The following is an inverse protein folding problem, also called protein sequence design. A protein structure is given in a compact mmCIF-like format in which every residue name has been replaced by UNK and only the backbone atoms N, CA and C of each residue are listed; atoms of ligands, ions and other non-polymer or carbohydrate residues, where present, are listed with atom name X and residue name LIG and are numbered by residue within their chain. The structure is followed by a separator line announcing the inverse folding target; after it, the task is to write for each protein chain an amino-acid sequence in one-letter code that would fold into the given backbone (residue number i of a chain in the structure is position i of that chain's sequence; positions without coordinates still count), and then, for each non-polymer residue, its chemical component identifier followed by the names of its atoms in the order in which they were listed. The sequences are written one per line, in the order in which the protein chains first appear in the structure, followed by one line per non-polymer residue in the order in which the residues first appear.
data_IF_422790409208
#
_entry.id   IF_422790409208
#
_cell.length_a   1.000
_cell.length_b   1.000
_cell.length_c   1.000
_cell.angle_alpha   90.00
_cell.angle_beta   90.00
_cell.angle_gamma   90.00
#
_symmetry.space_group_name_H-M   'P 1'
#
loop_
_entity.id
_entity.type
_entity.pdbx_description
1 polymer ?
#
# COMPACT_ATOMS: atom_id res chain seq x y z
N UNK A 1 -36.80 6.42 -55.39
CA UNK A 1 -36.41 5.56 -53.96
C UNK A 1 -35.26 5.15 -53.75
N UNK A 2 -34.37 5.92 -54.15
CA UNK A 2 -33.19 5.91 -53.22
C UNK A 2 -32.32 6.48 -52.02
N UNK A 3 -33.22 7.22 -51.87
CA UNK A 3 -32.67 8.28 -50.23
C UNK A 3 -33.13 7.92 -49.08
N UNK A 4 -33.57 7.04 -48.98
CA UNK A 4 -33.52 6.15 -47.40
C UNK A 4 -32.84 5.07 -46.86
N UNK A 5 -32.05 4.65 -48.27
CA UNK A 5 -31.24 3.70 -47.51
C UNK A 5 -29.57 4.50 -46.79
N UNK A 6 -29.13 5.59 -47.64
CA UNK A 6 -27.98 6.84 -47.20
C UNK A 6 -28.03 7.13 -46.39
N UNK A 7 -29.42 7.56 -45.48
CA UNK A 7 -29.64 8.58 -44.10
C UNK A 7 -29.93 7.23 -43.03
N UNK A 8 -30.31 6.16 -43.36
CA UNK A 8 -29.72 4.79 -41.94
C UNK A 8 -28.87 4.52 -41.97
N UNK A 9 -28.16 4.36 -43.25
CA UNK A 9 -26.02 3.96 -42.67
C UNK A 9 -25.25 5.12 -41.86
N UNK A 10 -25.86 6.55 -42.28
CA UNK A 10 -25.65 7.75 -41.69
C UNK A 10 -26.13 7.54 -40.23
N UNK A 11 -27.39 7.32 -39.80
CA UNK A 11 -27.64 7.16 -38.79
C UNK A 11 -26.45 6.27 -37.84
N UNK A 12 -26.75 4.64 -38.42
CA UNK A 12 -26.13 3.91 -37.52
C UNK A 12 -24.50 4.03 -37.21
N UNK A 13 -23.94 5.09 -38.28
CA UNK A 13 -22.61 5.32 -38.10
C UNK A 13 -22.35 6.84 -36.58
N UNK A 14 -23.15 7.17 -36.78
CA UNK A 14 -23.28 8.56 -35.88
C UNK A 14 -23.40 7.94 -34.44
N UNK A 15 -24.54 6.92 -34.17
CA UNK A 15 -24.69 6.23 -32.91
C UNK A 15 -23.56 5.10 -32.26
N UNK A 16 -22.56 5.23 -33.27
CA UNK A 16 -21.28 4.45 -32.54
C UNK A 16 -20.13 4.68 -31.93
N UNK A 17 -20.22 6.10 -32.30
CA UNK A 17 -18.58 6.94 -31.55
C UNK A 17 -18.98 6.99 -30.01
N UNK A 18 -19.37 5.84 -29.25
CA UNK A 18 -20.02 5.95 -27.61
C UNK A 18 -18.34 5.76 -26.98
N UNK A 19 -17.36 6.68 -27.16
CA UNK A 19 -16.10 6.20 -26.76
C UNK A 19 -15.80 6.10 -25.30
N UNK A 20 -15.65 4.60 -25.15
CA UNK A 20 -15.68 4.07 -23.88
C UNK A 20 -14.57 5.10 -23.09
N UNK A 21 -14.91 5.48 -21.94
CA UNK A 21 -14.16 6.84 -21.07
C UNK A 21 -12.72 5.74 -21.07
N UNK A 22 -13.03 4.31 -20.83
CA UNK A 22 -11.71 3.26 -20.16
C UNK A 22 -11.08 3.46 -21.60
N UNK A 23 -11.10 3.54 -22.88
CA UNK A 23 -10.39 3.34 -23.90
C UNK A 23 -9.79 4.76 -24.24
N UNK A 24 -9.53 5.37 -23.17
CA UNK A 24 -8.66 6.90 -23.57
C UNK A 24 -7.24 6.62 -22.71
N UNK A 25 -6.04 7.01 -23.55
CA UNK A 25 -5.00 6.18 -23.35
C UNK A 25 -4.15 7.31 -22.01
N UNK A 26 -4.94 8.57 -22.13
CA UNK A 26 -4.80 9.44 -20.78
C UNK A 26 -4.97 9.01 -19.36
N UNK A 27 -6.05 7.99 -19.17
CA UNK A 27 -6.89 7.73 -17.70
C UNK A 27 -5.11 7.02 -17.34
N UNK A 28 -4.80 5.69 -17.90
CA UNK A 28 -3.60 5.15 -16.93
C UNK A 28 -2.17 6.24 -16.74
N UNK A 29 -1.82 7.16 -17.61
CA UNK A 29 -1.48 7.75 -17.09
C UNK A 29 -1.59 9.15 -16.06
N UNK A 30 -2.82 9.74 -15.53
CA UNK A 30 -3.24 10.43 -14.30
C UNK A 30 -2.82 8.89 -13.42
N UNK A 31 -3.49 7.77 -13.55
CA UNK A 31 -3.74 6.86 -12.63
C UNK A 31 -2.01 6.96 -11.85
N UNK A 32 -1.06 6.39 -13.11
CA UNK A 32 0.20 6.74 -12.63
C UNK A 32 0.99 7.87 -12.05
N UNK A 33 0.72 8.52 -12.49
CA UNK A 33 0.99 10.22 -11.60
C UNK A 33 0.75 10.22 -9.93
N UNK A 34 -0.68 9.56 -9.99
CA UNK A 34 -1.69 9.52 -8.65
C UNK A 34 -0.64 8.51 -7.66
N UNK A 35 -0.88 7.53 -8.46
CA UNK A 35 -0.01 6.25 -7.80
C UNK A 35 1.51 6.57 -7.69
N UNK A 36 2.31 7.45 -8.22
CA UNK A 36 3.58 7.61 -8.00
C UNK A 36 3.53 9.06 -6.70
N UNK A 37 2.16 9.91 -6.74
CA UNK A 37 2.56 10.44 -5.66
C UNK A 37 2.06 10.29 -4.17
N UNK A 38 1.40 9.18 -4.53
CA UNK A 38 0.40 8.04 -3.22
C UNK A 38 1.90 7.44 -2.49
N UNK A 39 2.83 7.09 -3.54
CA UNK A 39 4.43 5.83 -3.40
C UNK A 39 4.87 7.36 -1.91
N UNK A 40 5.24 8.97 -2.95
CA UNK A 40 5.97 9.14 -2.25
C UNK A 40 5.67 9.71 -0.66
N UNK A 41 3.67 10.09 -0.61
CA UNK A 41 3.10 10.08 0.50
C UNK A 41 3.88 9.34 1.46
N UNK A 42 3.56 7.82 1.18
CA UNK A 42 3.76 7.08 2.02
C UNK A 42 5.11 6.75 2.54
N UNK A 43 6.17 6.75 1.45
CA UNK A 43 7.67 6.92 1.99
C UNK A 43 7.59 7.98 2.95
N UNK A 44 7.08 9.29 2.64
CA UNK A 44 7.57 10.12 4.19
C UNK A 44 6.78 9.87 5.27
N UNK A 45 5.31 9.76 5.54
CA UNK A 45 4.78 8.85 6.45
C UNK A 45 5.39 7.84 6.72
N UNK A 46 6.14 6.43 6.64
CA UNK A 46 6.91 5.62 7.08
C UNK A 46 7.89 6.47 7.77
N UNK A 47 8.79 7.20 7.26
CA UNK A 47 10.28 7.67 7.55
C UNK A 47 9.24 8.38 8.90
N UNK A 48 8.76 9.64 8.98
CA UNK A 48 8.20 9.93 9.61
C UNK A 48 8.14 9.14 11.28
N UNK A 49 6.96 7.95 10.94
CA UNK A 49 6.94 7.04 11.84
C UNK A 49 7.74 6.14 12.64
N UNK A 50 9.32 6.18 11.65
CA UNK A 50 10.13 5.48 12.50
C UNK A 50 10.54 6.59 13.90
N UNK A 51 10.35 7.78 13.92
CA UNK A 51 10.63 8.57 14.78
C UNK A 51 9.30 8.96 15.74
N UNK A 52 8.58 8.86 15.35
CA UNK A 52 6.63 9.36 16.06
C UNK A 52 5.78 8.23 16.37
N UNK A 53 6.53 6.80 16.24
CA UNK A 53 5.54 5.84 16.18
C UNK A 53 5.24 5.60 17.91
N UNK A 54 5.88 6.00 18.19
CA UNK A 54 5.81 6.02 20.15
C UNK A 54 4.71 6.78 20.70
N UNK A 55 4.85 8.13 20.38
CA UNK A 55 3.49 9.25 20.39
C UNK A 55 2.41 8.38 19.66
N UNK A 56 2.28 8.18 18.54
CA UNK A 56 1.28 7.96 17.83
C UNK A 56 0.75 6.34 18.15
N UNK A 57 1.53 5.38 18.91
CA UNK A 57 1.11 3.95 19.43
C UNK A 57 0.36 4.30 20.74
N UNK A 58 0.52 5.25 21.52
CA UNK A 58 -0.14 5.65 23.02
C UNK A 58 -1.47 6.52 22.78
N UNK A 59 -1.68 6.80 21.30
CA UNK A 59 -3.00 7.68 20.88
C UNK A 59 -3.95 6.56 20.51
N UNK A 60 -3.28 6.04 19.80
CA UNK A 60 -4.21 4.59 18.38
C UNK A 60 -4.50 3.66 18.97
N UNK A 61 -4.24 3.52 20.77
CA UNK A 61 -4.70 2.08 21.01
C UNK A 61 -6.31 2.36 21.21
N UNK A 62 -6.66 3.57 21.46
CA UNK A 62 -8.21 4.12 21.23
C UNK A 62 -9.06 4.05 19.85
N UNK A 63 -8.52 3.16 18.84
CA UNK A 63 -9.21 3.90 17.70
C UNK A 63 -10.49 3.66 17.58
N UNK A 64 -11.46 4.71 17.25
CA UNK A 64 -12.35 4.66 16.82
C UNK A 64 -12.52 5.36 15.64
N UNK A 65 -13.58 5.47 14.26
CA UNK A 65 -13.56 6.59 13.45
C UNK A 65 -13.94 8.25 13.68
N UNK A 66 -14.44 7.98 15.13
CA UNK A 66 -14.27 9.58 15.76
C UNK A 66 -12.84 9.79 15.85
N UNK A 67 -11.76 9.35 16.01
CA UNK A 67 -10.37 10.06 16.05
C UNK A 67 -9.95 10.47 14.66
N UNK A 68 -10.61 10.42 13.99
CA UNK A 68 -10.11 11.03 12.21
C UNK A 68 -10.81 12.60 12.67
N UNK A 69 -11.76 12.78 13.44
CA UNK A 69 -12.53 14.34 13.57
C UNK A 69 -11.69 14.72 14.88
N UNK A 70 -11.40 13.75 15.88
CA UNK A 70 -11.19 14.73 17.47
C UNK A 70 -9.99 15.52 17.34
N UNK A 71 -10.67 16.65 17.36
CA UNK A 71 -9.26 18.16 17.05
C UNK A 71 -8.77 17.82 18.49
N UNK A 72 -9.12 17.03 20.04
CA UNK A 72 -7.80 16.79 20.88
C UNK A 72 -6.35 16.47 20.80
N UNK A 73 -6.37 15.32 19.28
CA UNK A 73 -5.22 14.58 19.51
C UNK A 73 -4.10 15.12 18.39
N UNK A 74 -3.17 14.82 19.40
CA UNK A 74 -1.55 15.49 18.87
C UNK A 74 -1.01 14.30 17.95
N UNK A 75 -0.63 14.49 16.91
CA UNK A 75 0.21 13.38 16.29
C UNK A 75 1.45 14.33 16.02
N UNK A 76 2.65 13.28 16.04
CA UNK A 76 3.56 13.70 15.62
C UNK A 76 3.93 13.82 13.79
N UNK A 77 3.44 12.67 13.22
CA UNK A 77 4.00 12.28 12.06
C UNK A 77 3.81 14.13 11.13
N UNK A 78 4.67 13.88 10.43
CA UNK A 78 4.90 14.95 9.20
C UNK A 78 3.89 15.55 8.40
N UNK A 79 2.50 13.88 8.47
CA UNK A 79 2.03 14.21 7.49
C UNK A 79 0.79 14.58 8.22
N UNK A 80 0.55 14.83 9.24
CA UNK A 80 -0.07 14.77 10.57
C UNK A 80 -0.55 13.39 10.34
N UNK A 81 -2.18 13.35 11.21
CA UNK A 81 -2.79 11.88 10.99
C UNK A 81 -3.22 10.92 10.40
N UNK A 82 -3.86 11.68 9.01
CA UNK A 82 -3.64 10.39 7.95
C UNK A 82 -2.04 9.79 7.29
N UNK A 83 -1.02 10.76 7.95
CA UNK A 83 0.43 9.90 7.64
C UNK A 83 0.54 9.02 9.44
N UNK A 84 0.06 9.27 10.79
CA UNK A 84 0.24 8.64 11.46
C UNK A 84 -0.88 7.33 11.44
N UNK A 85 -1.85 7.70 10.71
CA UNK A 85 -3.07 6.25 10.71
C UNK A 85 -2.23 5.05 9.59
N UNK A 86 -1.82 5.73 8.75
CA UNK A 86 -1.39 5.32 7.47
C UNK A 86 -0.04 4.11 7.55
N UNK A 87 0.65 5.05 8.33
CA UNK A 87 2.05 4.24 8.89
C UNK A 87 1.66 3.46 9.75
N UNK A 88 1.06 3.41 10.96
CA UNK A 88 0.85 2.70 11.82
C UNK A 88 -0.15 1.10 11.44
N UNK A 89 -0.88 1.60 10.61
CA UNK A 89 -1.53 0.09 9.35
C UNK A 89 -0.90 -0.64 9.01
N UNK A 90 0.42 0.19 8.33
CA UNK A 90 1.41 -1.08 7.89
C UNK A 90 2.20 -0.71 8.86
N UNK A 91 3.02 -0.19 10.10
CA UNK A 91 4.07 -1.25 10.71
C UNK A 91 3.25 -1.71 11.70
N UNK A 92 2.22 -1.67 12.47
CA UNK A 92 2.17 -2.26 14.04
C UNK A 92 0.83 -3.63 13.40
N UNK A 93 0.06 -3.14 12.40
CA UNK A 93 -1.48 -4.02 12.26
C UNK A 93 -0.86 -5.27 11.08
N UNK A 94 0.19 -4.70 10.55
CA UNK A 94 0.72 -5.14 8.99
C UNK A 94 2.27 -6.47 9.28
N UNK A 95 3.22 -5.55 8.64
CA UNK A 95 4.15 -6.70 8.25
C UNK A 95 5.55 -5.42 8.86
N UNK A 96 5.62 -4.60 9.80
CA UNK A 96 6.66 -4.09 10.00
C UNK A 96 7.36 -2.47 9.55
N UNK A 97 8.85 -2.88 9.55
CA UNK A 97 9.41 -2.37 8.72
C UNK A 97 9.61 -2.54 7.71
N UNK A 98 9.39 -4.07 7.21
CA UNK A 98 9.41 -4.22 5.91
C UNK A 98 8.55 -3.79 5.16
N UNK A 99 7.19 -2.78 6.00
CA UNK A 99 5.95 -2.38 4.59
C UNK A 99 6.96 -1.45 3.51
N UNK A 100 8.31 -0.89 3.86
CA UNK A 100 8.97 0.20 3.41
C UNK A 100 8.88 -0.62 1.44
N UNK A 101 8.96 -1.75 1.18
CA UNK A 101 8.62 -2.94 -0.01
C UNK A 101 7.38 -2.12 -0.71
N UNK A 102 6.33 -2.16 0.02
CA UNK A 102 5.21 -1.63 -0.55
C UNK A 102 5.56 -0.20 -1.56
N UNK A 103 6.75 0.59 -1.33
CA UNK A 103 6.96 2.32 -1.88
C UNK A 103 7.63 1.43 -3.08
N UNK A 104 7.94 0.83 -3.05
CA UNK A 104 9.07 0.01 -4.08
C UNK A 104 8.08 -0.50 -5.44
N UNK A 105 6.67 -1.33 -5.00
CA UNK A 105 5.87 -2.01 -5.57
C UNK A 105 5.02 -0.87 -6.10
N UNK A 106 4.67 0.16 -5.55
CA UNK A 106 3.78 1.54 -5.96
C UNK A 106 4.73 1.90 -7.01
N UNK A 107 5.65 2.53 -6.70
CA UNK A 107 6.91 2.94 -7.77
C UNK A 107 6.95 2.67 -9.24
N UNK A 108 7.03 1.33 -8.73
CA UNK A 108 6.96 0.35 -10.03
C UNK A 108 5.70 0.69 -10.83
N UNK A 109 4.69 0.34 -10.47
CA UNK A 109 3.17 0.22 -10.66
C UNK A 109 2.89 1.59 -11.62
N UNK A 110 2.98 2.34 -10.84
CA UNK A 110 2.98 4.23 -11.40
C UNK A 110 3.96 4.80 -12.35
N UNK A 111 5.20 3.82 -12.17
CA UNK A 111 6.19 3.85 -13.35
C UNK A 111 5.55 2.75 -14.89
N UNK A 112 5.19 1.61 -14.52
CA UNK A 112 4.37 1.38 -15.71
C UNK A 112 3.04 2.14 -16.73
N UNK A 113 2.53 2.64 -15.87
CA UNK A 113 1.25 3.07 -16.18
C UNK A 113 1.18 4.47 -16.69
N UNK A 114 2.56 5.37 -16.09
CA UNK A 114 2.91 6.33 -17.22
C UNK A 114 3.22 5.90 -18.32
N UNK A 115 4.30 5.53 -18.38
CA UNK A 115 5.21 4.92 -19.72
C UNK A 115 3.82 4.02 -20.60
N UNK A 116 2.89 3.00 -20.43
CA UNK A 116 1.53 2.47 -20.75
C UNK A 116 2.74 1.12 -21.16
N UNK A 117 3.13 0.67 -20.38
CA UNK A 117 3.67 -0.86 -20.11
C UNK A 117 2.55 -1.58 -19.65
N UNK A 118 2.85 -3.23 -20.01
CA UNK A 118 2.23 -4.53 -19.59
C UNK A 118 1.86 -4.13 -18.46
N UNK A 119 1.15 -4.67 -17.39
CA UNK A 119 0.57 -4.51 -15.76
C UNK A 119 0.97 -6.49 -15.73
N UNK A 120 1.67 -6.89 -16.62
CA UNK A 120 2.66 -8.05 -16.53
C UNK A 120 3.51 -8.05 -15.77
N UNK A 121 4.35 -7.15 -15.95
CA UNK A 121 5.92 -6.48 -15.67
C UNK A 121 5.25 -7.08 -14.22
N UNK A 122 4.43 -6.76 -13.68
CA UNK A 122 4.19 -6.36 -12.17
C UNK A 122 4.31 -7.75 -11.42
N UNK A 123 4.29 -9.07 -12.27
CA UNK A 123 4.12 -10.60 -11.29
C UNK A 123 5.50 -10.93 -10.46
N UNK A 124 6.64 -10.53 -11.41
CA UNK A 124 8.09 -11.25 -10.76
C UNK A 124 8.00 -9.79 -9.69
N UNK A 125 7.70 -8.49 -9.77
CA UNK A 125 7.81 -7.71 -8.22
C UNK A 125 7.34 -8.26 -7.04
N UNK A 126 5.74 -8.61 -7.46
CA UNK A 126 5.04 -8.86 -6.58
C UNK A 126 5.27 -10.25 -6.07
N UNK A 127 5.82 -11.51 -6.98
CA UNK A 127 6.52 -12.45 -6.28
C UNK A 127 7.72 -12.03 -5.24
N UNK A 128 8.66 -10.79 -5.46
CA UNK A 128 10.01 -10.97 -4.95
C UNK A 128 9.55 -10.30 -3.57
N UNK A 129 8.22 -9.59 -3.94
CA UNK A 129 7.69 -8.63 -2.59
C UNK A 129 7.14 -9.53 -1.16
N UNK A 130 6.56 -10.91 -2.01
CA UNK A 130 5.72 -12.10 -1.47
C UNK A 130 6.84 -12.47 -0.37
N UNK A 131 8.11 -12.75 -1.32
CA UNK A 131 8.90 -13.64 -0.55
C UNK A 131 9.70 -13.08 0.15
N UNK A 132 10.09 -11.57 -0.01
CA UNK A 132 10.20 -10.46 1.36
C UNK A 132 10.28 -10.67 2.46
N UNK A 133 8.46 -9.96 2.22
CA UNK A 133 7.60 -10.24 3.23
C UNK A 133 7.55 -11.24 3.85
N UNK A 134 7.28 -13.02 3.42
CA UNK A 134 7.46 -13.54 4.38
C UNK A 134 8.66 -13.85 4.58
N UNK A 135 9.69 -13.80 4.42
CA UNK A 135 11.00 -14.09 5.32
C UNK A 135 11.66 -12.89 6.33
N UNK A 136 11.55 -11.27 5.81
CA UNK A 136 12.07 -10.40 7.06
C UNK A 136 11.43 -10.21 7.59
N UNK A 137 9.89 -9.91 7.71
CA UNK A 137 8.55 -9.54 8.52
C UNK A 137 8.90 -10.64 9.93
N UNK A 138 8.94 -11.97 9.38
CA UNK A 138 9.08 -12.71 10.83
C UNK A 138 10.13 -12.95 11.47
N UNK A 139 11.74 -12.85 10.69
CA UNK A 139 12.71 -12.23 11.52
C UNK A 139 13.41 -11.27 12.04
N UNK A 140 12.51 -10.28 11.68
CA UNK A 140 12.38 -8.62 12.54
C UNK A 140 11.66 -8.92 13.41
N UNK A 141 10.66 -9.68 12.96
CA UNK A 141 9.62 -9.96 14.67
C UNK A 141 10.77 -10.84 16.32
N UNK A 142 11.47 -12.01 15.29
CA UNK A 142 12.34 -13.05 16.52
C UNK A 142 13.20 -11.81 16.76
N UNK A 143 14.69 -11.30 15.90
CA UNK A 143 15.36 -10.52 15.98
C UNK A 143 15.05 -9.54 17.01
N UNK A 144 14.57 -8.99 17.17
CA UNK A 144 13.53 -7.71 17.99
C UNK A 144 12.88 -8.02 18.74
N UNK A 145 12.39 -9.31 19.20
CA UNK A 145 11.83 -9.50 20.17
C UNK A 145 12.01 -8.85 21.48
N UNK A 146 11.07 -8.27 21.89
CA UNK A 146 10.92 -7.75 23.47
C UNK A 146 11.61 -6.09 23.19
N UNK A 147 11.57 -5.41 22.10
CA UNK A 147 11.49 -4.16 21.66
C UNK A 147 9.82 -3.47 21.87
N UNK A 148 9.94 -2.64 22.08
CA UNK A 148 8.33 -2.24 21.86
C UNK A 148 7.93 -1.71 20.74
N UNK A 149 9.31 -1.27 19.77
CA UNK A 149 8.78 -1.08 18.28
C UNK A 149 8.45 -2.30 17.11
N UNK A 150 7.40 -2.23 16.27
CA UNK A 150 6.57 -3.06 16.00
C UNK A 150 7.94 -3.47 14.60
N UNK A 151 8.90 -4.16 14.76
CA UNK A 151 9.72 -4.14 13.57
C UNK A 151 9.30 -5.35 12.82
N UNK A 152 8.67 -6.47 12.75
CA UNK A 152 7.99 -7.57 12.00
C UNK A 152 6.43 -6.98 12.13
N UNK A 153 5.90 -6.17 12.50
CA UNK A 153 4.13 -6.18 12.79
C UNK A 153 3.46 -6.94 13.34
N UNK A 154 2.25 -7.11 13.07
CA UNK A 154 1.94 -8.39 13.97
C UNK A 154 1.80 -9.72 12.90
N UNK A 155 1.74 -9.15 11.44
CA UNK A 155 2.14 -10.82 10.41
C UNK A 155 3.25 -11.50 10.77
N UNK A 156 5.02 -10.60 11.24
CA UNK A 156 5.82 -11.65 11.57
C UNK A 156 5.63 -11.59 13.41
N UNK A 157 5.20 -10.96 14.03
CA UNK A 157 4.80 -11.52 15.35
C UNK A 157 4.18 -12.76 15.12
N UNK A 158 3.49 -12.64 14.81
CA UNK A 158 2.48 -13.97 14.40
C UNK A 158 3.23 -15.51 13.80
N UNK A 159 3.89 -15.14 12.91
CA UNK A 159 4.57 -16.21 12.07
C UNK A 159 5.67 -16.62 13.25
N UNK A 160 6.36 -15.71 13.90
CA UNK A 160 7.93 -15.90 14.53
C UNK A 160 7.33 -16.50 15.98
N UNK A 161 6.01 -16.46 16.35
CA UNK A 161 5.42 -16.72 17.10
C UNK A 161 5.12 -18.79 16.85
N UNK A 162 4.64 -18.85 15.95
CA UNK A 162 4.17 -20.31 15.61
C UNK A 162 5.28 -20.92 15.44
N UNK A 163 6.36 -20.31 14.39
CA UNK A 163 7.96 -20.62 14.74
C UNK A 163 8.75 -21.06 15.62
N UNK A 164 8.56 -20.59 16.70
CA UNK A 164 8.71 -20.90 18.03
C UNK A 164 8.35 -21.73 18.44
N UNK A 165 7.11 -21.90 18.59
CA UNK A 165 6.01 -23.24 18.79
C UNK A 165 6.40 -24.28 18.37
N UNK A 166 6.48 -24.28 16.98
CA UNK A 166 6.40 -25.45 16.06
C UNK A 166 7.71 -26.02 16.27
N UNK A 167 9.06 -25.55 16.26
CA UNK A 167 10.31 -25.77 16.38
C UNK A 167 10.83 -26.38 17.82
N UNK A 168 9.88 -26.28 18.87
CA UNK A 168 10.12 -25.28 20.47
C UNK A 168 11.29 -25.26 20.23
N UNK A 169 11.31 -24.84 21.95
CA UNK A 169 12.44 -24.20 22.25
C UNK A 169 13.75 -24.98 22.21
N UNK A 170 14.51 -25.09 21.01
CA UNK A 170 15.92 -25.77 21.01
C UNK A 170 16.67 -24.03 21.24
N UNK A 171 16.95 -23.96 22.34
CA UNK A 171 17.62 -23.67 23.15
C UNK A 171 17.30 -22.22 23.74
N UNK A 172 16.81 -22.42 24.53
CA UNK A 172 16.36 -21.33 26.09
C UNK A 172 16.29 -22.21 27.03
N UNK A 173 17.04 -22.94 27.43
CA UNK A 173 17.54 -23.20 28.83
C UNK A 173 18.33 -22.27 29.13
#
# INVERSE_FOLDING_TARGET
MANKRTRKENKTSRLRSRQNPASDKRIPKVLGVLVLLLSVYLFVAFVSYLFTWKTDQDQVFNFSWSLFFDETLSVENWLGRFGAITSHAFFYWSVGLPSFIAIFVLTKLGYLLLVGKSLKAMWSPIQYTLTFLLYFSPLLAFLFKGTTFSWGGAFGNYISAWLVQFVGTIGTA
#
